data_IF_389462368724
#
_entry.id   IF_389462368724
#
_cell.length_a   1.000
_cell.length_b   1.000
_cell.length_c   1.000
_cell.angle_alpha   90.00
_cell.angle_beta   90.00
_cell.angle_gamma   90.00
#
_symmetry.space_group_name_H-M   'P 1'
#
loop_
_entity.id
_entity.type
_entity.pdbx_description
1 polymer ?
#
# COMPACT_ATOMS: atom_id res chain seq x y z
N UNK A 1 -26.39 0.54 -7.01
CA UNK A 1 -26.09 0.41 -5.66
C UNK A 1 -25.82 -0.93 -5.58
N UNK A 2 -24.22 -1.48 -5.35
CA UNK A 2 -23.80 -3.01 -5.22
C UNK A 2 -24.24 -3.08 -3.71
N UNK A 3 -24.80 -3.73 -3.40
CA UNK A 3 -25.65 -4.63 -1.91
C UNK A 3 -24.55 -5.49 -1.00
N UNK A 4 -23.95 -5.86 -2.17
CA UNK A 4 -22.81 -7.08 -1.16
C UNK A 4 -21.25 -6.01 -0.65
N UNK A 5 -21.49 -4.63 -0.60
CA UNK A 5 -20.46 -4.14 -0.17
C UNK A 5 -20.93 -3.36 0.80
N UNK A 6 -19.82 -3.67 2.35
CA UNK A 6 -20.67 -2.91 3.17
C UNK A 6 -20.09 -1.30 2.88
N UNK A 7 -21.45 -0.64 3.53
CA UNK A 7 -21.12 0.70 3.57
C UNK A 7 -20.44 1.16 4.27
N UNK A 8 -18.83 1.04 4.60
CA UNK A 8 -17.59 1.02 5.39
C UNK A 8 -16.39 1.23 4.52
N UNK A 9 -15.50 2.02 4.87
CA UNK A 9 -14.44 2.49 4.19
C UNK A 9 -13.08 1.68 5.43
N UNK A 10 -13.46 1.02 6.09
CA UNK A 10 -12.45 0.26 7.06
C UNK A 10 -11.46 -0.43 6.85
N UNK A 11 -11.26 -1.11 5.52
CA UNK A 11 -10.31 -1.71 4.85
C UNK A 11 -9.76 -0.38 4.43
N UNK A 12 -9.67 0.09 3.41
CA UNK A 12 -8.57 1.70 3.33
C UNK A 12 -7.98 2.15 4.55
N UNK A 13 -9.10 2.10 5.52
CA UNK A 13 -8.42 3.60 6.57
C UNK A 13 -7.49 2.45 7.41
N UNK A 14 -7.56 1.10 7.84
CA UNK A 14 -6.62 0.15 7.91
C UNK A 14 -5.45 0.04 7.17
N UNK A 15 -5.21 0.33 6.36
CA UNK A 15 -4.67 -0.17 5.25
C UNK A 15 -3.55 1.30 5.24
N UNK A 16 -3.86 2.54 5.51
CA UNK A 16 -3.26 3.67 5.75
C UNK A 16 -2.80 3.80 7.25
N UNK A 17 -3.19 2.98 8.22
CA UNK A 17 -2.70 3.17 9.84
C UNK A 17 -0.76 2.72 9.75
N UNK A 18 -0.24 1.94 9.19
CA UNK A 18 1.24 2.08 9.27
C UNK A 18 1.57 2.54 8.84
N UNK A 19 1.13 3.79 8.22
CA UNK A 19 1.90 5.23 7.41
C UNK A 19 1.75 6.43 8.51
N UNK A 20 0.71 6.38 9.19
CA UNK A 20 0.51 7.73 10.27
C UNK A 20 1.51 7.18 12.04
N UNK A 21 1.35 5.23 11.66
CA UNK A 21 2.36 5.06 13.12
C UNK A 21 3.92 5.40 12.31
N UNK A 22 4.34 4.94 11.29
CA UNK A 22 5.86 5.54 10.57
C UNK A 22 5.46 6.91 10.76
N UNK A 23 4.81 7.81 10.43
CA UNK A 23 5.02 9.50 10.14
C UNK A 23 5.45 10.12 11.95
N UNK A 24 4.66 9.01 12.93
CA UNK A 24 4.87 9.37 14.53
C UNK A 24 6.39 9.38 14.60
N UNK A 25 6.57 8.12 14.39
CA UNK A 25 7.93 7.58 14.88
C UNK A 25 9.29 8.07 13.98
N UNK A 26 8.82 8.60 12.97
CA UNK A 26 9.90 9.11 11.93
C UNK A 26 10.35 10.69 11.99
N UNK A 27 9.01 11.21 12.31
CA UNK A 27 8.75 12.46 12.15
C UNK A 27 8.54 12.83 10.42
N UNK A 28 8.17 11.61 10.01
CA UNK A 28 7.75 11.90 8.81
C UNK A 28 9.24 11.98 7.74
N UNK A 29 9.04 12.18 6.05
CA UNK A 29 10.26 11.99 5.38
C UNK A 29 10.75 13.77 5.09
N UNK A 30 11.57 13.81 4.74
CA UNK A 30 12.17 15.53 4.77
C UNK A 30 12.55 15.38 2.77
N UNK A 31 12.24 15.17 2.14
CA UNK A 31 12.28 14.40 0.50
C UNK A 31 10.86 14.01 -0.07
N UNK A 32 10.05 14.92 -0.86
CA UNK A 32 9.26 14.72 -1.58
C UNK A 32 9.40 13.70 -2.30
N UNK A 33 10.40 12.96 -2.88
CA UNK A 33 11.00 12.10 -3.41
C UNK A 33 10.83 10.54 -2.12
N UNK A 34 11.50 10.14 -1.17
CA UNK A 34 11.00 9.76 -0.34
C UNK A 34 9.59 9.83 -0.03
N UNK A 35 9.12 10.17 0.47
CA UNK A 35 7.56 10.19 0.38
C UNK A 35 7.03 9.27 -0.95
N UNK A 36 7.23 9.37 -1.64
CA UNK A 36 6.48 8.74 -3.05
C UNK A 36 6.92 7.50 -2.96
N UNK A 37 7.95 7.47 -3.01
CA UNK A 37 8.86 5.99 -3.10
C UNK A 37 8.26 5.42 -1.74
N UNK A 38 7.87 5.79 -0.70
CA UNK A 38 6.98 5.24 0.96
C UNK A 38 5.54 5.18 0.23
N UNK A 39 4.91 5.19 -0.15
CA UNK A 39 3.74 5.72 -0.64
C UNK A 39 3.65 4.46 -1.56
N UNK A 40 4.43 4.37 -3.13
CA UNK A 40 4.42 3.71 -3.85
C UNK A 40 4.99 1.99 -3.28
N UNK A 41 5.87 2.01 -2.54
CA UNK A 41 5.79 0.98 -1.64
C UNK A 41 4.96 -0.03 -1.15
N UNK A 42 3.93 1.12 -0.02
CA UNK A 42 2.90 0.84 0.45
C UNK A 42 1.79 0.20 -0.20
N UNK A 43 1.46 0.69 -1.60
CA UNK A 43 0.44 0.53 -2.53
C UNK A 43 0.74 -1.32 -2.96
N UNK A 44 2.20 -1.03 -3.46
CA UNK A 44 2.16 -2.64 -4.16
C UNK A 44 2.43 -3.38 -3.32
N UNK A 45 3.01 -3.06 -2.04
CA UNK A 45 2.26 -4.63 -0.83
C UNK A 45 1.23 -4.78 -0.37
N UNK A 46 0.70 -3.78 0.20
CA UNK A 46 -0.81 -3.36 0.08
C UNK A 46 -1.77 -4.18 -1.06
N UNK A 47 -1.16 -4.16 -2.26
CA UNK A 47 -2.55 -4.73 -3.23
C UNK A 47 -2.02 -6.23 -2.93
N UNK A 48 -0.58 -6.50 -2.86
CA UNK A 48 0.02 -8.16 -2.86
C UNK A 48 -0.52 -8.82 -2.07
N UNK A 49 -0.61 -8.42 -0.55
CA UNK A 49 -1.16 -8.56 1.03
C UNK A 49 -2.69 -9.24 0.39
N UNK A 50 -3.19 -7.76 -0.25
CA UNK A 50 -4.81 -8.36 -0.50
C UNK A 50 -4.99 -9.69 -1.73
N UNK A 51 -4.10 -9.77 -2.40
CA UNK A 51 -4.09 -11.26 -3.45
C UNK A 51 -3.45 -12.31 -3.05
N UNK A 52 -2.97 -12.46 -1.75
CA UNK A 52 -2.44 -13.34 -0.85
C UNK A 52 -0.49 -13.91 -1.44
N UNK A 53 -0.28 -12.29 -2.29
CA UNK A 53 1.07 -12.34 -2.64
C UNK A 53 2.18 -11.74 -1.75
N UNK A 54 3.23 -12.52 -1.58
CA UNK A 54 4.15 -12.19 -0.89
C UNK A 54 5.09 -10.98 -1.37
N UNK A 55 5.23 -9.83 -0.53
CA UNK A 55 6.00 -8.42 -0.49
C UNK A 55 6.82 -8.99 -1.55
N UNK A 56 8.15 -9.82 -1.55
CA UNK A 56 9.26 -9.95 -2.23
C UNK A 56 8.68 -10.14 -3.67
N UNK A 57 7.45 -11.16 -4.18
CA UNK A 57 7.29 -11.58 -5.49
C UNK A 57 6.48 -10.61 -5.49
N UNK A 58 5.99 -9.56 -5.34
CA UNK A 58 5.62 -8.45 -5.84
C UNK A 58 6.37 -7.24 -6.00
N UNK A 59 7.50 -7.16 -5.51
CA UNK A 59 8.40 -6.37 -5.89
C UNK A 59 9.33 -6.45 -7.24
N UNK A 60 9.37 -8.10 -7.14
CA UNK A 60 10.21 -8.56 -8.42
C UNK A 60 8.92 -8.34 -9.75
N UNK A 61 8.03 -8.61 -9.53
CA UNK A 61 6.98 -8.41 -10.84
C UNK A 61 6.65 -6.78 -11.07
N UNK A 62 6.92 -6.03 -9.91
CA UNK A 62 6.93 -4.34 -10.28
C UNK A 62 8.17 -4.26 -11.17
N UNK A 63 9.46 -4.87 -10.83
CA UNK A 63 10.60 -4.42 -11.52
C UNK A 63 11.03 -5.36 -12.89
N UNK A 64 10.21 -6.39 -12.93
CA UNK A 64 9.38 -7.18 -14.02
C UNK A 64 8.57 -6.12 -15.57
N UNK A 65 8.00 -5.30 -14.94
CA UNK A 65 7.09 -5.11 -15.22
C UNK A 65 5.75 -5.65 -15.55
N UNK A 66 5.44 -6.83 -14.76
CA UNK A 66 4.37 -7.53 -15.07
C UNK A 66 3.47 -7.62 -13.98
N UNK A 67 3.35 -6.50 -12.83
CA UNK A 67 2.66 -5.91 -11.74
C UNK A 67 1.20 -5.58 -12.06
N UNK A 68 0.30 -5.62 -12.03
CA UNK A 68 -0.73 -5.63 -12.54
C UNK A 68 -1.70 -4.85 -11.10
N UNK A 69 -1.98 -4.08 -11.46
CA UNK A 69 -2.98 -3.00 -10.61
C UNK A 69 -4.59 -3.28 -10.44
N UNK A 70 -5.33 -4.30 -9.86
CA UNK A 70 -6.38 -4.65 -10.04
C UNK A 70 -7.54 -3.75 -9.89
#
# INVERSE_FOLDING_TARGET
>A
KNRDVPATNNISEREIRPSVVFRKVTNGFRSDWGAQIHAGYRSVTGTARLSDQSALSAIRDLVDGRFAVA
#
